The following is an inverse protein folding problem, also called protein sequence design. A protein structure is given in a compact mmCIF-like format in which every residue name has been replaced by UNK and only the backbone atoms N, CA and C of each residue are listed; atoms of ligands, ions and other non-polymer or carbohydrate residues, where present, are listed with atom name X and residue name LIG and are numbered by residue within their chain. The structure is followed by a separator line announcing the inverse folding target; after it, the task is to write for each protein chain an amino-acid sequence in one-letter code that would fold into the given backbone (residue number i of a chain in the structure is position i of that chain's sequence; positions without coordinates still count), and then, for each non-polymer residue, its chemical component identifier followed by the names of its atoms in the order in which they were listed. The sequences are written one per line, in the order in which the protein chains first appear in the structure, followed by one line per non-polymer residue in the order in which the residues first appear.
data_IF_886047908648
#
_entry.id   IF_886047908648
#
_cell.length_a   1.000
_cell.length_b   1.000
_cell.length_c   1.000
_cell.angle_alpha   90.00
_cell.angle_beta   90.00
_cell.angle_gamma   90.00
#
_symmetry.space_group_name_H-M   'P 1'
#
loop_
_entity.id
_entity.type
_entity.pdbx_description
1 polymer ?
#
# COMPACT_ATOMS: atom_id res chain seq x y z
N UNK A 1 14.50 -23.76 6.47
CA UNK A 1 15.55 -24.61 6.97
C UNK A 1 16.67 -23.47 7.30
N UNK A 2 17.68 -23.37 5.80
CA UNK A 2 18.40 -22.41 5.90
C UNK A 2 18.13 -21.35 6.47
N UNK A 3 17.10 -20.69 6.83
CA UNK A 3 17.29 -19.73 7.69
C UNK A 3 17.44 -19.60 9.34
N UNK A 4 16.06 -21.02 9.52
CA UNK A 4 15.68 -21.21 10.77
C UNK A 4 17.37 -21.79 11.57
N UNK A 5 17.91 -22.42 10.76
CA UNK A 5 19.50 -22.80 11.23
C UNK A 5 20.11 -21.48 11.55
N UNK A 6 19.75 -20.62 11.30
CA UNK A 6 21.07 -18.87 11.39
C UNK A 6 20.91 -18.74 12.48
N UNK A 7 19.20 -18.49 12.93
CA UNK A 7 18.58 -17.69 14.09
C UNK A 7 18.95 -18.56 15.41
N UNK A 8 18.92 -18.01 16.78
CA UNK A 8 19.49 -18.99 17.95
C UNK A 8 17.76 -18.54 18.85
N UNK A 9 16.68 -19.87 18.79
CA UNK A 9 15.85 -19.75 19.88
C UNK A 9 14.52 -20.88 19.35
N UNK A 10 13.72 -20.75 19.89
CA UNK A 10 12.12 -21.93 19.43
C UNK A 10 12.37 -22.00 17.68
N UNK A 11 12.33 -21.44 17.17
CA UNK A 11 12.56 -20.82 15.71
C UNK A 11 13.75 -22.04 15.26
N UNK A 12 14.52 -22.03 15.90
CA UNK A 12 15.67 -22.79 15.17
C UNK A 12 15.31 -24.21 15.87
N UNK A 13 14.79 -24.42 16.69
CA UNK A 13 14.35 -25.90 17.52
C UNK A 13 13.54 -26.70 16.18
N UNK A 14 12.18 -25.51 15.46
CA UNK A 14 11.65 -26.09 14.90
C UNK A 14 12.27 -26.15 13.35
N UNK A 15 13.56 -25.50 13.26
CA UNK A 15 13.94 -26.05 11.79
C UNK A 15 14.91 -26.98 11.49
N UNK A 16 15.36 -27.12 12.60
CA UNK A 16 16.00 -28.17 12.71
C UNK A 16 15.32 -29.97 12.75
N UNK A 17 13.93 -30.03 13.85
CA UNK A 17 13.11 -30.70 13.50
C UNK A 17 12.37 -31.19 11.92
N UNK A 18 12.41 -29.99 11.66
CA UNK A 18 11.86 -29.61 10.02
C UNK A 18 12.75 -30.19 8.43
N UNK A 19 14.05 -30.50 9.36
CA UNK A 19 14.81 -31.05 8.77
C UNK A 19 14.93 -31.82 8.52
N UNK A 20 14.44 -32.96 9.45
CA UNK A 20 14.78 -34.36 9.66
C UNK A 20 13.69 -35.34 8.89
N UNK A 21 11.76 -34.20 8.55
CA UNK A 21 11.48 -34.87 8.07
C UNK A 21 11.04 -35.06 6.46
N UNK A 22 11.00 -36.42 6.01
CA UNK A 22 11.08 -36.39 4.43
C UNK A 22 9.57 -35.73 4.10
N UNK A 23 9.26 -34.50 4.11
CA UNK A 23 8.36 -33.88 2.99
C UNK A 23 8.60 -33.74 1.84
N UNK A 24 7.81 -34.04 0.63
CA UNK A 24 7.55 -33.45 -0.54
C UNK A 24 8.36 -31.84 -0.89
N UNK A 25 8.91 -31.71 -2.02
CA UNK A 25 10.19 -30.52 -2.22
C UNK A 25 9.56 -29.22 -1.88
N UNK A 26 8.05 -29.33 -2.39
CA UNK A 26 6.80 -27.99 -2.55
C UNK A 26 6.57 -27.94 -1.11
N UNK A 27 6.08 -28.87 -0.46
CA UNK A 27 5.67 -28.74 0.92
C UNK A 27 7.21 -28.06 2.09
N UNK A 28 8.18 -28.01 1.53
CA UNK A 28 9.83 -28.00 2.41
C UNK A 28 9.89 -26.41 2.24
N UNK A 29 9.19 -25.86 0.42
CA UNK A 29 9.62 -25.08 0.34
C UNK A 29 8.64 -23.72 0.49
N UNK A 30 7.26 -24.27 1.06
CA UNK A 30 5.90 -23.53 1.75
C UNK A 30 6.41 -23.61 3.20
N UNK A 31 7.10 -24.43 3.29
CA UNK A 31 7.23 -24.18 5.49
C UNK A 31 8.24 -23.10 5.78
N UNK A 32 9.33 -23.10 4.32
CA UNK A 32 10.38 -22.18 4.13
C UNK A 32 10.07 -21.03 4.03
N UNK A 33 9.06 -20.86 3.35
CA UNK A 33 8.42 -19.17 3.03
C UNK A 33 8.12 -18.35 4.28
N UNK A 34 6.77 -19.53 4.62
CA UNK A 34 6.54 -18.88 6.51
C UNK A 34 7.25 -18.73 7.64
N UNK A 35 8.22 -19.57 7.02
CA UNK A 35 9.49 -19.56 8.33
C UNK A 35 10.12 -18.18 8.51
N UNK A 36 10.55 -17.73 6.92
CA UNK A 36 11.55 -16.41 6.07
C UNK A 36 10.88 -15.22 6.69
N UNK A 37 9.02 -15.33 6.34
CA UNK A 37 8.52 -14.17 6.79
C UNK A 37 7.91 -13.73 8.25
N UNK A 38 8.26 -14.92 9.17
CA UNK A 38 7.92 -15.12 10.67
C UNK A 38 9.03 -14.14 10.93
N UNK A 39 10.63 -14.61 10.65
CA UNK A 39 11.60 -14.11 11.40
C UNK A 39 12.25 -12.81 10.48
N UNK A 40 11.56 -12.42 9.60
CA UNK A 40 11.95 -11.21 8.79
C UNK A 40 10.90 -10.13 9.22
N UNK A 41 9.76 -10.50 10.20
CA UNK A 41 8.93 -10.08 11.00
C UNK A 41 9.13 -9.91 12.50
N UNK A 42 9.78 -10.80 13.12
CA UNK A 42 10.69 -10.93 14.04
C UNK A 42 11.77 -9.62 14.22
N UNK A 43 12.84 -9.82 13.27
CA UNK A 43 13.18 -8.76 12.95
C UNK A 43 13.04 -7.35 12.66
N UNK A 44 11.84 -7.15 12.04
CA UNK A 44 11.42 -6.03 11.63
C UNK A 44 11.56 -5.48 10.13
N UNK A 45 11.16 -4.85 9.89
CA UNK A 45 11.37 -3.86 8.85
C UNK A 45 11.52 -2.44 8.47
N UNK A 46 12.30 -1.78 8.29
CA UNK A 46 12.08 -0.26 7.58
C UNK A 46 11.01 -0.15 7.33
N UNK A 47 9.90 0.57 7.89
CA UNK A 47 8.76 1.28 6.96
C UNK A 47 8.71 2.79 7.22
N UNK A 48 7.60 3.26 6.52
CA UNK A 48 7.45 4.82 6.73
C UNK A 48 6.09 5.08 7.26
N UNK A 49 5.47 5.88 8.20
CA UNK A 49 4.02 6.39 8.47
C UNK A 49 3.80 7.53 8.93
N UNK A 50 3.42 8.35 8.86
CA UNK A 50 3.05 9.27 8.92
C UNK A 50 4.18 10.56 9.18
N UNK A 51 4.86 10.47 8.64
CA UNK A 51 6.18 11.23 8.81
C UNK A 51 7.75 10.53 9.38
N UNK A 52 7.18 9.48 9.99
CA UNK A 52 8.01 8.40 10.56
C UNK A 52 8.32 7.22 10.37
N UNK A 53 9.80 7.46 10.72
CA UNK A 53 10.64 5.41 10.03
C UNK A 53 10.65 5.25 11.53
N UNK A 54 10.48 3.82 10.84
CA UNK A 54 10.80 2.60 12.31
C UNK A 54 10.95 1.25 11.86
N UNK A 55 11.35 0.69 12.81
CA UNK A 55 11.68 -1.35 12.21
C UNK A 55 11.02 -1.74 13.01
N UNK A 56 10.13 -1.54 13.83
CA UNK A 56 9.00 -2.31 14.72
C UNK A 56 7.21 -2.43 14.42
N UNK A 57 7.30 -1.59 13.43
CA UNK A 57 5.70 -1.21 12.87
C UNK A 57 5.60 -0.58 13.77
N UNK A 58 3.67 -0.26 13.59
CA UNK A 58 2.93 0.66 13.61
C UNK A 58 1.46 -0.25 14.06
N UNK A 59 0.66 -0.63 15.15
CA UNK A 59 -0.26 -1.32 15.71
C UNK A 59 -1.46 -0.64 14.45
N UNK A 60 -1.26 0.46 14.29
CA UNK A 60 -2.30 1.48 13.52
C UNK A 60 -1.99 1.72 12.09
N UNK A 61 -0.80 0.97 11.83
CA UNK A 61 -0.50 1.10 9.97
C UNK A 61 -1.52 0.81 9.00
N UNK A 62 -2.13 -0.30 9.22
CA UNK A 62 -3.15 -0.81 8.66
C UNK A 62 -4.75 -0.54 8.46
N UNK A 63 -4.47 0.17 9.49
CA UNK A 63 -5.88 1.15 9.60
C UNK A 63 -5.89 2.41 9.10
N UNK A 64 -4.71 3.17 8.93
CA UNK A 64 -3.84 4.16 8.27
C UNK A 64 -4.43 4.07 6.59
N UNK A 65 -3.83 2.88 6.20
CA UNK A 65 -3.87 2.12 4.77
C UNK A 65 -4.90 1.97 4.31
N UNK A 66 -5.40 1.61 5.11
CA UNK A 66 -7.15 0.76 4.59
C UNK A 66 -7.66 2.41 4.48
N UNK A 67 -7.73 3.55 5.63
CA UNK A 67 -8.63 4.53 4.98
C UNK A 67 -8.01 5.76 3.83
N UNK A 68 -6.79 5.40 3.63
CA UNK A 68 -6.11 6.47 2.71
C UNK A 68 -6.01 5.71 1.55
N UNK A 69 -6.01 4.49 1.18
CA UNK A 69 -5.96 3.86 -0.04
C UNK A 69 -7.43 3.00 -0.58
N UNK A 70 -8.43 3.06 0.13
CA UNK A 70 -9.60 2.79 -0.07
C UNK A 70 -11.02 3.86 -0.56
N UNK A 71 -11.04 4.06 -2.17
CA UNK A 71 -11.81 4.67 -2.41
C UNK A 71 -12.88 5.02 -1.10
N UNK A 72 -13.60 6.33 -1.44
CA UNK A 72 -13.97 6.66 -0.46
C UNK A 72 -15.44 6.24 -0.40
N UNK A 73 -15.90 6.55 -1.21
CA UNK A 73 -17.75 5.32 -1.88
C UNK A 73 -17.29 4.24 -1.14
N UNK A 74 -16.28 3.34 -1.16
CA UNK A 74 -16.37 1.77 -0.41
C UNK A 74 -16.20 1.95 0.88
N UNK A 75 -15.28 2.98 1.21
CA UNK A 75 -14.83 2.99 2.70
C UNK A 75 -16.10 3.64 3.25
N UNK A 76 -17.26 4.66 2.77
CA UNK A 76 -18.66 4.52 3.40
C UNK A 76 -19.76 3.41 3.52
N UNK A 77 -19.56 2.85 1.86
CA UNK A 77 -20.72 2.16 2.08
C UNK A 77 -20.31 0.50 2.44
N UNK A 78 -19.18 -0.13 2.22
CA UNK A 78 -18.47 -1.30 2.86
C UNK A 78 -18.61 -1.39 4.45
N UNK A 79 -18.17 -0.71 5.26
CA UNK A 79 -18.38 -1.27 6.76
C UNK A 79 -19.95 -0.90 7.36
N UNK A 80 -20.69 -0.23 6.47
CA UNK A 80 -21.96 0.23 6.75
C UNK A 80 -22.68 -1.03 6.68
N UNK A 81 -22.79 -1.56 5.08
CA UNK A 81 -23.19 -2.52 4.95
C UNK A 81 -22.47 -4.03 5.21
N UNK A 82 -21.28 -4.11 5.83
CA UNK A 82 -21.01 -5.44 6.88
C UNK A 82 -21.99 -5.27 7.86
N UNK A 83 -21.49 -4.01 8.89
CA UNK A 83 -22.33 -3.54 9.95
C UNK A 83 -23.34 -4.74 10.43
N UNK A 84 -24.44 -3.74 8.64
CA UNK A 84 -26.10 -4.24 8.60
C UNK A 84 -26.17 -5.94 8.71
N UNK A 85 -25.30 -6.11 7.23
CA UNK A 85 -25.85 -7.60 7.07
C UNK A 85 -25.14 -8.47 8.29
N UNK A 86 -24.00 -8.17 9.34
CA UNK A 86 -23.49 -9.10 10.43
C UNK A 86 -25.13 -8.95 11.68
N UNK A 87 -25.66 -7.38 11.70
CA UNK A 87 -26.70 -7.50 12.78
C UNK A 87 -27.97 -8.60 12.19
N UNK A 88 -27.84 -8.86 10.92
CA UNK A 88 -29.13 -9.39 10.60
C UNK A 88 -28.74 -11.30 10.56
N UNK A 89 -27.57 -11.30 10.24
CA UNK A 89 -26.57 -12.57 10.98
C UNK A 89 -26.55 -13.04 12.13
N UNK A 90 -26.89 -11.96 13.07
CA UNK A 90 -26.61 -11.96 14.49
C UNK A 90 -28.48 -12.88 14.78
N UNK A 91 -28.97 -12.12 14.40
CA UNK A 91 -30.45 -11.99 14.66
C UNK A 91 -30.72 -13.54 14.16
N UNK A 92 -30.74 -13.83 12.70
CA UNK A 92 -31.25 -14.69 12.20
C UNK A 92 -30.21 -16.29 12.07
N UNK A 93 -29.33 -15.96 13.27
CA UNK A 93 -28.28 -17.06 13.44
C UNK A 93 -27.78 -17.35 12.83
N UNK A 94 -27.47 -16.36 11.03
CA UNK A 94 -27.03 -16.66 10.08
C UNK A 94 -25.35 -16.90 9.91
N UNK A 95 -24.61 -17.96 10.22
CA UNK A 95 -22.72 -17.58 10.15
C UNK A 95 -22.27 -16.96 8.52
N UNK A 96 -23.29 -17.23 7.78
CA UNK A 96 -22.68 -16.54 6.47
C UNK A 96 -22.44 -15.06 6.25
N UNK A 97 -23.60 -14.57 6.93
CA UNK A 97 -24.12 -13.03 6.88
C UNK A 97 -22.89 -12.41 8.09
N UNK A 98 -22.75 -13.14 9.21
CA UNK A 98 -21.69 -13.04 9.95
C UNK A 98 -20.00 -13.06 9.21
N UNK A 99 -20.13 -13.90 8.44
CA UNK A 99 -18.64 -14.15 7.88
C UNK A 99 -17.76 -13.16 7.65
N UNK A 100 -18.26 -12.11 7.09
CA UNK A 100 -17.50 -10.80 6.62
C UNK A 100 -17.04 -10.09 7.28
N UNK A 101 -17.85 -9.60 8.82
CA UNK A 101 -17.52 -9.10 10.04
C UNK A 101 -16.48 -9.80 10.57
N UNK A 102 -16.45 -11.08 10.35
CA UNK A 102 -15.97 -11.33 11.45
C UNK A 102 -14.39 -11.85 10.79
N UNK A 103 -14.31 -11.95 9.72
CA UNK A 103 -12.83 -12.16 8.80
C UNK A 103 -12.40 -10.53 8.75
N UNK A 104 -12.88 -9.60 8.46
CA UNK A 104 -12.48 -8.47 8.39
C UNK A 104 -12.25 -8.13 9.90
N UNK A 105 -12.20 -8.22 11.19
CA UNK A 105 -12.25 -7.65 12.13
C UNK A 105 -11.01 -8.70 12.68
N UNK A 106 -11.06 -10.04 12.54
CA UNK A 106 -9.79 -11.14 12.84
C UNK A 106 -8.51 -10.76 11.98
N UNK A 107 -8.81 -10.50 10.75
CA UNK A 107 -7.63 -10.60 9.62
C UNK A 107 -6.88 -9.08 9.81
N UNK A 108 -7.66 -8.36 10.22
CA UNK A 108 -7.28 -7.15 10.51
C UNK A 108 -6.44 -6.55 11.79
N UNK A 109 -7.20 -7.18 12.86
CA UNK A 109 -6.78 -6.68 14.07
C UNK A 109 -5.09 -8.07 14.08
N UNK A 110 -5.18 -8.94 13.78
CA UNK A 110 -3.84 -9.46 13.19
C UNK A 110 -3.05 -9.17 12.73
N UNK A 111 -3.18 -8.79 11.58
CA UNK A 111 -2.38 -7.72 10.87
C UNK A 111 -2.05 -6.74 11.69
N UNK A 112 -2.66 -6.05 12.44
CA UNK A 112 -2.88 -4.92 13.37
C UNK A 112 -1.54 -5.10 14.35
N UNK A 113 -1.64 -6.22 14.86
CA UNK A 113 -1.12 -6.94 16.38
C UNK A 113 0.06 -7.32 16.29
N UNK A 114 -0.01 -8.25 15.07
CA UNK A 114 1.60 -8.91 15.17
C UNK A 114 2.31 -8.54 14.13
N UNK A 115 2.23 -8.04 12.70
CA UNK A 115 2.80 -7.53 12.35
C UNK A 115 3.77 -6.32 12.01
N UNK A 116 5.20 -6.26 11.99
CA UNK A 116 6.06 -5.43 11.98
C UNK A 116 6.76 -5.08 10.57
N UNK A 117 5.95 -6.00 9.27
CA UNK A 117 6.27 -5.75 8.21
C UNK A 117 5.18 -4.77 7.48
N UNK A 118 5.42 -3.50 8.01
CA UNK A 118 4.72 -2.37 7.09
C UNK A 118 4.69 -1.83 6.29
N UNK A 119 4.87 -2.41 4.94
CA UNK A 119 5.19 -2.03 3.93
C UNK A 119 4.29 -1.76 2.58
N UNK A 120 2.98 -2.10 3.16
CA UNK A 120 2.21 -1.79 1.86
C UNK A 120 0.75 -2.46 2.64
N UNK A 121 -0.11 -1.84 2.25
CA UNK A 121 -1.83 -2.55 2.07
C UNK A 121 -2.22 -4.36 1.75
N UNK A 122 -1.12 -3.94 0.44
CA UNK A 122 -1.09 -5.60 0.50
C UNK A 122 -1.24 -7.00 1.34
N UNK A 123 -0.59 -6.61 2.64
CA UNK A 123 -1.00 -7.42 3.67
C UNK A 123 -2.63 -7.89 3.86
N UNK A 124 -3.17 -6.99 3.98
CA UNK A 124 -4.51 -6.60 4.04
C UNK A 124 -5.62 -6.88 2.91
N UNK A 125 -5.33 -6.79 1.54
CA UNK A 125 -6.11 -6.93 0.54
C UNK A 125 -6.96 -7.71 0.58
N UNK A 126 -6.44 -9.08 1.23
CA UNK A 126 -8.20 -10.02 1.24
C UNK A 126 -9.36 -9.32 2.18
N UNK A 127 -9.28 -8.03 2.97
CA UNK A 127 -10.71 -7.38 3.06
C UNK A 127 -11.45 -6.61 2.40
N UNK A 128 -10.75 -6.37 0.80
CA UNK A 128 -11.58 -5.55 0.12
C UNK A 128 -12.70 -6.27 -0.48
N UNK A 129 -12.25 -7.80 -0.74
CA UNK A 129 -14.22 -8.64 -1.43
C UNK A 129 -15.20 -8.36 -0.41
N UNK A 130 -14.28 -8.45 1.57
CA UNK A 130 -15.84 -8.14 2.33
C UNK A 130 -16.31 -6.85 2.16
N UNK A 131 -15.77 -6.18 2.08
CA UNK A 131 -15.89 -4.51 1.93
C UNK A 131 -16.90 -4.17 0.89
N UNK A 132 -16.27 -5.30 -0.36
CA UNK A 132 -17.37 -4.79 -1.36
C UNK A 132 -18.99 -5.84 -1.49
N UNK A 133 -18.64 -6.87 -0.52
CA UNK A 133 -19.98 -7.42 -0.34
C UNK A 133 -21.11 -6.53 0.13
N UNK A 134 -20.44 -6.09 1.62
CA UNK A 134 -20.75 -5.19 2.11
C UNK A 134 -21.39 -3.45 1.27
N UNK A 135 -20.67 -2.72 0.66
CA UNK A 135 -21.30 -2.04 -0.15
C UNK A 135 -22.18 -2.39 -0.91
N UNK A 136 -22.09 -3.63 -1.77
CA UNK A 136 -23.24 -4.44 -2.68
C UNK A 136 -24.51 -4.58 -2.23
N UNK A 137 -24.12 -4.86 -0.54
CA UNK A 137 -25.55 -5.46 -0.31
C UNK A 137 -26.45 -4.21 0.52
N UNK A 138 -25.42 -2.82 1.45
CA UNK A 138 -26.58 -1.31 1.58
C UNK A 138 -27.11 -1.25 0.28
N UNK A 139 -25.76 -1.04 -0.80
CA UNK A 139 -26.48 -0.21 -2.33
C UNK A 139 -27.69 -1.19 -2.58
N UNK A 140 -27.69 -2.30 -2.89
CA UNK A 140 -28.96 -3.15 -2.98
C UNK A 140 -30.15 -2.79 -2.55
N UNK A 141 -30.08 -2.94 -0.82
CA UNK A 141 -31.13 -2.45 -0.02
C UNK A 141 -31.57 -0.73 -0.26
N UNK A 142 -30.29 0.01 -0.47
CA UNK A 142 -31.40 1.24 -0.54
C UNK A 142 -32.10 1.18 -1.51
N UNK A 143 -31.22 1.22 -3.06
CA UNK A 143 -32.41 1.21 -4.00
C UNK A 143 -33.61 0.65 -4.07
N UNK A 144 -33.51 -0.69 -3.60
CA UNK A 144 -34.85 -1.11 -3.43
C UNK A 144 -36.26 -0.76 -2.63
N UNK A 145 -35.66 0.14 -0.78
CA UNK A 145 -36.09 1.01 -0.29
C UNK A 145 -36.48 2.53 -0.81
N UNK A 146 -35.94 2.85 -1.85
CA UNK A 146 -36.06 4.02 -2.36
C UNK A 146 -36.86 3.81 -3.75
N UNK A 147 -36.72 2.43 -4.50
CA UNK A 147 -38.12 2.40 -5.07
C UNK A 147 -39.50 1.92 -4.53
N UNK A 148 -39.43 1.72 -3.50
CA UNK A 148 -40.48 1.65 -2.81
C UNK A 148 -41.00 2.91 -1.70
N UNK A 149 -40.35 4.11 -2.29
CA UNK A 149 -40.94 5.07 -1.14
C UNK A 149 -41.72 6.22 -2.21
N UNK A 150 -42.87 6.24 -1.02
CA UNK A 150 -43.86 7.05 -1.87
C UNK A 150 -43.84 8.60 -2.10
N UNK A 151 -42.84 9.51 -1.50
CA UNK A 151 -42.94 11.21 -1.34
C UNK A 151 -41.72 10.59 -2.54
N UNK A 152 -41.55 11.34 -3.92
CA UNK A 152 -40.95 10.57 -5.24
C UNK A 152 -39.80 11.53 -5.27
N UNK A 153 -39.64 12.99 -4.49
CA UNK A 153 -39.13 13.59 -4.26
C UNK A 153 -37.65 13.35 -3.55
N UNK A 154 -38.04 12.42 -2.35
CA UNK A 154 -36.70 11.83 -1.22
C UNK A 154 -36.35 10.45 -2.14
N UNK A 155 -37.42 9.69 -3.07
CA UNK A 155 -36.81 8.57 -3.55
C UNK A 155 -36.07 9.00 -4.57
N UNK A 156 -35.80 10.32 -5.32
CA UNK A 156 -35.16 10.97 -6.59
C UNK A 156 -34.03 11.05 -5.78
N UNK A 157 -34.27 11.61 -4.54
CA UNK A 157 -32.60 12.23 -4.03
C UNK A 157 -32.18 11.74 -3.89
N UNK A 158 -32.76 10.14 -2.80
CA UNK A 158 -31.82 9.04 -2.59
C UNK A 158 -31.07 8.13 -3.45
N UNK A 159 -31.86 8.48 -4.96
CA UNK A 159 -31.38 7.39 -6.22
C UNK A 159 -30.45 8.28 -6.50
N UNK A 160 -30.43 9.69 -6.72
CA UNK A 160 -28.88 10.38 -7.08
C UNK A 160 -28.11 10.31 -6.54
N UNK A 161 -28.26 10.28 -4.57
CA UNK A 161 -26.95 9.98 -3.75
C UNK A 161 -26.28 8.63 -4.35
N UNK A 162 -26.89 7.21 -4.00
CA UNK A 162 -26.80 5.75 -4.49
C UNK A 162 -25.62 6.18 -5.91
N UNK A 163 -26.49 6.39 -7.27
CA UNK A 163 -25.53 6.76 -8.39
C UNK A 163 -24.65 7.58 -8.14
N UNK A 164 -24.24 8.45 -7.52
CA UNK A 164 -23.51 9.40 -7.13
C UNK A 164 -22.34 8.51 -6.83
N UNK A 165 -22.44 7.68 -5.79
CA UNK A 165 -21.95 7.09 -4.85
C UNK A 165 -20.90 5.75 -6.06
N UNK A 166 -21.66 5.25 -7.06
CA UNK A 166 -21.40 4.20 -7.89
C UNK A 166 -20.66 4.47 -8.54
N UNK A 167 -21.15 5.70 -9.15
CA UNK A 167 -20.50 7.06 -10.21
C UNK A 167 -18.99 7.06 -9.82
N UNK A 168 -18.65 8.13 -8.53
CA UNK A 168 -17.37 7.88 -7.77
C UNK A 168 -16.38 6.92 -7.65
N UNK A 169 -17.17 5.79 -7.15
CA UNK A 169 -16.65 4.50 -7.20
C UNK A 169 -15.92 3.64 -8.58
N UNK A 170 -16.75 4.61 -9.60
CA UNK A 170 -16.19 3.51 -10.92
C UNK A 170 -15.38 4.44 -11.58
N UNK A 171 -15.08 5.82 -11.52
CA UNK A 171 -14.44 7.09 -11.96
C UNK A 171 -12.66 6.78 -11.30
N UNK A 172 -12.61 6.40 -10.19
CA UNK A 172 -11.33 5.75 -9.56
C UNK A 172 -10.51 5.01 -10.75
N UNK A 173 -11.53 4.21 -11.78
CA UNK A 173 -10.53 3.14 -12.48
C UNK A 173 -9.56 4.47 -13.52
N UNK A 174 -10.40 5.20 -14.08
CA UNK A 174 -9.86 6.08 -14.66
C UNK A 174 -9.19 7.28 -14.07
N UNK A 175 -9.49 7.87 -12.80
CA UNK A 175 -8.94 8.79 -12.09
C UNK A 175 -7.59 8.60 -11.53
N UNK A 176 -6.98 7.70 -11.05
CA UNK A 176 -6.02 6.24 -11.01
C UNK A 176 -5.16 5.93 -12.19
N UNK A 177 -5.54 5.60 -13.03
CA UNK A 177 -4.85 5.12 -14.15
C UNK A 177 -3.44 6.44 -15.03
N UNK A 178 -2.38 6.05 -15.40
CA UNK A 178 -1.97 4.30 -15.26
C UNK A 178 -1.53 3.89 -13.80
N UNK A 179 -1.99 4.85 -12.67
CA UNK A 179 -0.96 4.37 -11.74
C UNK A 179 -2.04 4.03 -10.53
N UNK A 180 -2.06 2.48 -10.67
CA UNK A 180 -2.78 2.56 -9.68
C UNK A 180 -1.93 1.72 -8.52
N UNK A 181 -0.99 1.75 -8.13
CA UNK A 181 -0.25 1.72 -7.21
C UNK A 181 0.05 2.79 -6.39
N UNK A 182 0.70 3.94 -6.91
CA UNK A 182 0.22 5.40 -5.90
C UNK A 182 -0.55 6.00 -5.37
N UNK A 183 -1.93 5.27 -5.78
CA UNK A 183 -3.20 5.84 -5.19
C UNK A 183 -3.79 6.02 -4.12
N UNK A 184 -3.68 7.02 -3.98
CA UNK A 184 -4.50 7.07 -2.59
C UNK A 184 -5.82 8.12 -3.14
N UNK A 185 -6.93 8.11 -2.09
CA UNK A 185 -8.40 8.78 -2.23
C UNK A 185 -7.84 9.76 -1.76
N UNK A 186 -9.40 10.70 -2.43
CA UNK A 186 -9.22 12.25 -2.72
C UNK A 186 -9.09 13.08 -0.95
N UNK A 187 -8.95 12.44 0.23
CA UNK A 187 -8.88 12.77 1.49
C UNK A 187 -7.60 13.32 1.78
N UNK A 188 -6.52 12.38 0.70
CA UNK A 188 -5.02 12.86 1.20
C UNK A 188 -4.40 13.55 -0.30
N UNK A 189 -4.02 14.45 0.08
CA UNK A 189 -3.44 15.35 -1.16
C UNK A 189 -2.74 15.07 -1.50
N UNK A 190 -1.11 14.92 0.04
CA UNK A 190 0.13 14.56 0.01
C UNK A 190 0.55 13.21 0.42
N UNK A 191 0.20 11.81 -0.22
CA UNK A 191 0.30 10.73 -0.04
C UNK A 191 2.02 10.41 0.49
N UNK A 192 3.20 10.94 -0.34
CA UNK A 192 4.45 11.41 0.70
C UNK A 192 4.14 11.40 1.80
N UNK A 193 3.57 12.14 2.72
CA UNK A 193 3.74 12.14 4.16
C UNK A 193 2.85 11.05 5.05
N UNK A 194 2.19 10.43 4.53
CA UNK A 194 0.98 9.34 5.13
C UNK A 194 1.64 8.35 4.38
N UNK A 195 1.82 7.53 3.62
CA UNK A 195 2.71 6.35 3.16
C UNK A 195 3.51 6.24 2.32
N UNK A 196 4.94 5.79 2.64
CA UNK A 196 5.43 5.20 1.13
C UNK A 196 5.73 4.06 0.73
N UNK A 197 6.93 3.16 0.89
CA UNK A 197 7.25 1.92 0.42
C UNK A 197 6.52 1.51 -0.40
N UNK A 198 5.96 0.52 -0.17
CA UNK A 198 4.93 -0.26 -1.72
C UNK A 198 3.53 0.39 -1.41
N UNK A 199 3.32 1.29 -1.26
CA UNK A 199 2.22 2.05 -1.35
C UNK A 199 2.67 2.96 -1.80
N UNK A 200 3.71 3.50 -2.00
CA UNK A 200 3.74 5.24 -3.30
C UNK A 200 4.41 5.11 -4.06
N UNK A 201 5.85 4.02 -4.06
CA UNK A 201 6.90 3.86 -4.27
C UNK A 201 7.56 2.96 -4.45
N UNK A 202 7.24 2.48 -5.25
CA UNK A 202 8.35 0.99 -5.24
C UNK A 202 9.17 0.58 -6.73
N UNK A 203 9.98 1.48 -6.94
CA UNK A 203 10.48 1.93 -7.92
C UNK A 203 9.84 1.74 -9.16
N UNK A 204 8.57 2.26 -9.59
CA UNK A 204 7.75 2.42 -10.74
C UNK A 204 8.25 2.88 -12.24
N UNK A 205 8.34 4.22 -10.97
CA UNK A 205 8.55 5.30 -12.43
C UNK A 205 10.05 5.17 -12.83
N UNK A 206 11.01 4.40 -12.87
CA UNK A 206 12.38 4.37 -13.44
C UNK A 206 11.95 4.65 -15.22
N UNK A 207 11.23 4.12 -15.49
CA UNK A 207 10.93 3.87 -17.01
C UNK A 207 10.39 5.39 -17.39
N UNK A 208 9.56 6.13 -16.86
CA UNK A 208 9.61 7.42 -16.88
C UNK A 208 10.59 8.36 -16.66
N UNK A 209 11.59 8.47 -15.87
CA UNK A 209 12.86 9.09 -15.56
C UNK A 209 13.64 8.57 -16.95
N UNK A 210 14.17 7.80 -17.32
CA UNK A 210 14.49 7.34 -18.17
C UNK A 210 14.12 8.24 -19.99
N UNK A 211 12.87 8.27 -19.70
CA UNK A 211 12.34 8.68 -20.91
C UNK A 211 12.34 10.52 -21.08
N UNK A 212 12.54 11.10 -19.77
CA UNK A 212 12.28 12.17 -19.53
C UNK A 212 13.28 13.15 -19.45
N UNK A 213 14.64 12.05 -19.07
CA UNK A 213 16.10 12.46 -19.27
C UNK A 213 16.85 12.25 -20.35
N UNK A 214 16.15 11.54 -21.39
CA UNK A 214 16.80 12.02 -22.66
C UNK A 214 15.91 12.47 -23.07
N UNK A 215 14.69 13.54 -22.87
CA UNK A 215 14.20 14.47 -23.67
C UNK A 215 14.86 15.53 -23.60
N UNK A 216 15.09 15.41 -22.13
CA UNK A 216 15.99 17.16 -21.51
C UNK A 216 17.18 17.20 -21.85
N UNK A 217 18.11 15.70 -22.20
CA UNK A 217 19.29 15.78 -23.07
C UNK A 217 20.17 15.63 -21.76
N UNK A 218 19.73 15.36 -20.83
CA UNK A 218 20.63 15.03 -19.68
C UNK A 218 22.22 14.24 -19.50
N UNK A 219 23.17 14.77 -19.70
CA UNK A 219 24.66 14.03 -20.00
C UNK A 219 24.63 13.44 -18.58
N UNK A 220 24.52 14.25 -17.55
CA UNK A 220 24.77 13.34 -16.25
C UNK A 220 23.85 13.77 -15.32
N UNK A 221 23.78 12.46 -14.20
CA UNK A 221 22.43 12.26 -13.86
C UNK A 221 23.21 11.64 -11.90
N UNK A 222 22.94 12.14 -11.18
CA UNK A 222 22.70 11.80 -9.80
C UNK A 222 21.16 11.39 -9.14
N UNK A 223 21.66 10.24 -8.62
CA UNK A 223 20.85 9.57 -8.54
C UNK A 223 20.40 8.56 -7.36
N UNK A 224 19.35 9.00 -6.77
CA UNK A 224 19.15 8.20 -5.21
C UNK A 224 17.69 7.92 -5.68
N UNK A 225 17.69 6.32 -6.21
CA UNK A 225 16.93 5.43 -6.14
C UNK A 225 16.48 4.63 -5.46
N UNK A 226 14.95 3.76 -5.31
CA UNK A 226 15.08 2.49 -4.62
C UNK A 226 14.10 1.75 -5.41
N UNK A 227 14.42 0.65 -5.88
CA UNK A 227 13.52 -0.40 -6.47
C UNK A 227 14.17 -1.26 -6.97
N UNK A 228 13.69 -2.33 -7.52
CA UNK A 228 14.61 -4.22 -7.80
C UNK A 228 15.17 -3.73 -9.30
N UNK A 229 15.27 -2.67 -10.22
CA UNK A 229 15.97 -2.58 -11.62
C UNK A 229 17.34 -2.72 -11.14
N UNK A 230 18.17 -3.34 -12.10
CA UNK A 230 19.74 -2.62 -12.36
C UNK A 230 20.13 -1.80 -13.20
N UNK A 231 20.22 -0.55 -12.49
CA UNK A 231 20.27 0.64 -12.71
C UNK A 231 21.29 0.80 -14.17
N UNK A 232 22.33 -0.08 -13.72
CA UNK A 232 23.52 -0.22 -14.84
C UNK A 232 23.11 -0.90 -16.35
N UNK A 233 21.90 -1.30 -16.33
CA UNK A 233 20.91 -1.86 -17.64
C UNK A 233 20.33 -1.49 -18.70
N UNK A 234 19.72 -0.07 -17.80
CA UNK A 234 18.29 0.43 -18.21
C UNK A 234 19.26 1.43 -18.79
N UNK A 235 18.56 2.63 -19.65
CA UNK A 235 18.90 3.06 -21.03
C UNK A 235 18.78 5.10 -20.02
N UNK A 236 19.27 5.13 -19.05
CA UNK A 236 19.96 6.07 -18.05
C UNK A 236 20.84 6.88 -18.70
N UNK A 237 20.91 8.06 -18.58
CA UNK A 237 22.35 8.54 -19.02
C UNK A 237 23.37 8.15 -17.79
N UNK A 238 24.81 8.91 -18.20
CA UNK A 238 25.51 8.63 -17.02
C UNK A 238 25.56 9.15 -15.82
N UNK A 239 25.50 7.81 -14.90
CA UNK A 239 25.25 8.13 -13.37
C UNK A 239 25.65 8.41 -12.44
N UNK A 240 25.35 8.84 -11.39
CA UNK A 240 26.57 8.56 -9.45
C UNK A 240 24.97 8.01 -9.19
N UNK A 241 25.23 7.27 -7.94
CA UNK A 241 25.09 7.09 -6.61
C UNK A 241 25.07 8.37 -5.97
N UNK A 242 23.67 8.71 -5.68
CA UNK A 242 23.72 10.04 -4.83
C UNK A 242 24.04 9.55 -3.16
N UNK A 243 25.13 10.16 -3.30
CA UNK A 243 25.21 9.94 -1.54
C UNK A 243 24.98 10.44 -0.62
N UNK A 244 24.98 9.97 0.45
CA UNK A 244 24.56 10.71 2.41
C UNK A 244 25.29 11.79 2.03
N UNK A 245 24.23 12.78 2.22
CA UNK A 245 24.82 14.55 3.15
C UNK A 245 25.84 14.98 2.12
N UNK A 246 25.88 14.58 1.29
CA UNK A 246 27.09 15.20 0.15
C UNK A 246 25.99 16.08 -1.12
N UNK A 247 26.20 17.48 -0.86
CA UNK A 247 25.65 18.46 -2.09
C UNK A 247 26.08 17.94 -3.01
N UNK A 248 25.08 18.19 -4.18
CA UNK A 248 25.97 18.25 -5.81
C UNK A 248 25.35 19.45 -6.71
N UNK A 249 26.25 19.72 -7.76
CA UNK A 249 25.24 20.73 -8.44
C UNK A 249 24.94 19.90 -9.68
N UNK A 250 23.97 20.07 -10.94
CA UNK A 250 23.60 19.88 -11.59
C UNK A 250 22.39 18.74 -11.44
N UNK A 251 22.45 17.98 -12.59
CA UNK A 251 20.69 17.30 -12.40
C UNK A 251 20.54 16.29 -11.28
N UNK A 252 19.76 15.89 -10.42
CA UNK A 252 19.84 14.90 -9.37
C UNK A 252 18.11 14.66 -9.42
N UNK A 253 18.23 12.97 -9.51
CA UNK A 253 16.76 12.14 -9.52
C UNK A 253 16.40 11.88 -7.81
N UNK A 254 15.81 11.94 -6.96
CA UNK A 254 15.16 11.17 -5.86
C UNK A 254 13.98 10.52 -5.61
N UNK A 255 14.04 9.60 -5.60
CA UNK A 255 12.77 8.22 -5.40
C UNK A 255 11.99 8.77 -3.85
N UNK A 256 10.52 8.64 -3.49
CA UNK A 256 10.06 8.87 -2.79
C UNK A 256 11.38 7.96 -1.30
N UNK A 257 10.46 6.47 -2.05
CA UNK A 257 11.29 5.67 -0.92
C UNK A 257 12.86 6.03 -0.51
N UNK A 258 13.43 6.38 -1.27
CA UNK A 258 15.09 7.03 -1.02
C UNK A 258 14.97 8.01 -0.08
N UNK A 259 13.76 8.71 -0.69
CA UNK A 259 14.39 10.37 0.32
C UNK A 259 13.32 10.05 2.09
N UNK A 260 12.30 9.42 2.39
CA UNK A 260 11.68 9.09 2.95
C UNK A 260 12.38 8.04 4.35
N UNK A 261 13.18 6.73 3.98
CA UNK A 261 13.92 5.86 4.31
C UNK A 261 15.02 6.43 5.08
N UNK A 262 15.92 7.57 4.28
CA UNK A 262 16.71 8.31 5.11
C UNK A 262 16.80 9.99 4.92
N UNK A 263 15.81 10.69 5.65
CA UNK A 263 15.70 11.78 5.30
C UNK A 263 16.54 12.63 5.48
N UNK A 264 17.51 12.42 6.94
CA UNK A 264 18.76 13.22 7.20
C UNK A 264 19.94 13.16 5.99
N UNK A 265 19.46 12.42 4.74
CA UNK A 265 20.87 11.87 3.96
C UNK A 265 20.53 13.06 2.87
N UNK A 266 19.34 12.86 2.95
CA UNK A 266 18.81 14.08 1.22
C UNK A 266 18.39 15.46 2.17
N UNK A 267 18.50 16.01 3.27
CA UNK A 267 17.71 17.27 3.88
C UNK A 267 18.06 18.21 3.26
N UNK A 268 19.40 18.69 2.51
CA UNK A 268 19.60 19.68 1.76
C UNK A 268 19.30 19.67 0.72
N UNK A 269 18.24 19.03 -0.04
CA UNK A 269 17.42 19.00 -1.05
C UNK A 269 16.21 20.13 -1.04
N UNK A 270 15.78 20.47 0.38
CA UNK A 270 14.56 20.86 0.74
C UNK A 270 15.05 22.45 1.15
N UNK A 271 15.93 22.74 0.71
CA UNK A 271 16.37 23.94 0.55
C UNK A 271 16.41 24.54 -1.54
N UNK A 272 15.83 23.58 -1.71
CA UNK A 272 15.40 23.67 -3.44
C UNK A 272 13.93 23.01 -3.76
N UNK A 273 13.27 23.94 -5.07
CA UNK A 273 12.13 23.15 -5.22
C UNK A 273 12.38 22.08 -6.20
N UNK A 274 12.01 21.23 -6.20
CA UNK A 274 11.61 20.16 -7.46
C UNK A 274 11.43 20.52 -8.64
N UNK A 275 12.06 20.40 -10.06
CA UNK A 275 11.60 21.04 -11.52
C UNK A 275 10.69 20.64 -11.73
N UNK A 276 10.17 19.31 -11.24
CA UNK A 276 9.39 18.69 -11.81
C UNK A 276 9.30 17.52 -10.81
N UNK A 277 7.73 16.66 -10.84
CA UNK A 277 7.66 14.73 -10.25
C UNK A 277 7.52 14.26 -11.37
N UNK A 278 8.50 13.12 -11.54
CA UNK A 278 8.37 12.19 -12.73
C UNK A 278 7.86 11.30 -12.25
N UNK A 279 6.15 11.05 -12.68
CA UNK A 279 5.26 10.33 -12.44
C UNK A 279 4.33 10.39 -10.89
N UNK A 280 4.08 9.75 -10.12
CA UNK A 280 4.12 9.93 -8.81
C UNK A 280 5.30 9.62 -7.70
N UNK A 281 6.42 9.06 -7.98
CA UNK A 281 7.43 9.05 -6.76
C UNK A 281 9.00 9.41 -7.45
N UNK A 282 8.88 9.84 -8.33
CA UNK A 282 10.46 10.62 -8.32
C UNK A 282 10.64 12.27 -8.27
N UNK A 283 11.30 12.53 -7.86
CA UNK A 283 11.20 14.47 -7.65
C UNK A 283 12.86 14.30 -8.87
N UNK A 284 12.39 15.38 -9.35
CA UNK A 284 13.58 15.85 -10.29
C UNK A 284 14.36 16.62 -10.37
N UNK A 285 15.33 17.20 -9.68
CA UNK A 285 15.88 18.98 -9.98
C UNK A 285 16.86 18.89 -10.69
N UNK A 286 17.79 20.59 -10.41
CA UNK A 286 18.16 20.74 -11.23
C UNK A 286 19.56 22.18 -10.36
N UNK A 287 20.31 21.79 -9.34
CA UNK A 287 20.94 22.45 -8.81
C UNK A 287 22.26 23.53 -9.43
N UNK A 288 22.00 24.35 -8.93
CA UNK A 288 23.23 25.61 -9.12
C UNK A 288 24.24 25.18 -9.28
#
# INVERSE_FOLDING_TARGET
MSYLLQERGPDHLLGVLLSHLSLPREAKDLLNGIVAVKAHNDSGHLSYLLGRTGTTGWWYFYLVALAVKTPIPLLAAGPVGVAWLAREGWRDRNPWALAPAVLIVTLLAFASLFSHINVGIRHILVLYPFLAIGAAYVTVRAWRSLAALRPRRAATAGTAVVLTLVFWQLSTLWTAYPDYLPYFNEAVPHPERVLVDSDLDWGQDLRRLELRAAQLGIAKLSIAYRGTADLKREPLPAFVVLGSRRPVSGWVAISELARTRNPADYAWLDAYPPLERIGKSIDLYYIP
#
